data_IF_039752087478
#
_entry.id   IF_039752087478
#
_cell.length_a   1.000
_cell.length_b   1.000
_cell.length_c   1.000
_cell.angle_alpha   90.00
_cell.angle_beta   90.00
_cell.angle_gamma   90.00
#
_symmetry.space_group_name_H-M   'P 1'
#
loop_
_entity.id
_entity.type
_entity.pdbx_description
1 polymer ?
#
# COMPACT_ATOMS: atom_id res chain seq x y z
N UNK A 1 -32.58 49.80 13.60
CA UNK A 1 -31.73 49.88 12.31
C UNK A 1 -31.19 50.88 12.82
N UNK A 2 -29.96 50.97 13.05
CA UNK A 2 -28.72 51.92 13.46
C UNK A 2 -28.01 52.34 12.32
N UNK A 3 -28.26 51.78 10.93
CA UNK A 3 -27.88 52.19 9.15
C UNK A 3 -26.33 51.82 9.29
N UNK A 4 -25.93 50.52 9.67
CA UNK A 4 -25.13 49.69 9.37
C UNK A 4 -25.30 49.11 8.50
N UNK A 5 -26.10 48.77 7.71
CA UNK A 5 -26.47 48.02 6.46
C UNK A 5 -27.37 46.62 6.60
N UNK A 6 -27.55 46.21 7.62
CA UNK A 6 -27.74 44.76 8.45
C UNK A 6 -29.49 45.07 9.08
N UNK A 7 -30.79 44.77 8.58
CA UNK A 7 -31.77 44.96 9.12
C UNK A 7 -32.05 44.30 10.71
N UNK A 8 -32.75 45.03 11.74
CA UNK A 8 -32.82 44.22 13.10
C UNK A 8 -33.19 43.13 12.91
N UNK A 9 -34.30 43.38 11.18
CA UNK A 9 -34.66 41.93 10.98
C UNK A 9 -35.00 41.88 9.96
N UNK A 10 -34.97 40.84 9.42
CA UNK A 10 -35.40 40.40 8.14
C UNK A 10 -35.59 39.03 7.35
N UNK A 11 -36.86 39.10 7.03
CA UNK A 11 -37.24 37.61 6.61
C UNK A 11 -37.04 36.98 5.49
N UNK A 12 -36.62 36.17 5.00
CA UNK A 12 -36.46 35.81 3.70
C UNK A 12 -38.00 34.59 3.55
N UNK A 13 -38.75 35.18 3.01
CA UNK A 13 -40.35 33.61 3.21
C UNK A 13 -40.18 33.01 1.86
N UNK A 14 -39.20 33.40 0.99
CA UNK A 14 -38.91 32.55 -0.20
C UNK A 14 -37.85 30.97 0.01
N UNK A 15 -37.11 31.70 1.03
CA UNK A 15 -35.57 30.69 1.32
C UNK A 15 -35.46 30.42 2.46
N UNK A 16 -36.42 30.65 3.44
CA UNK A 16 -36.58 30.06 4.41
C UNK A 16 -35.84 30.64 5.68
N UNK A 17 -35.06 31.27 5.61
CA UNK A 17 -34.18 31.74 6.53
C UNK A 17 -34.54 33.77 7.13
N UNK A 18 -33.94 33.83 8.51
CA UNK A 18 -34.15 35.07 8.88
C UNK A 18 -32.65 35.45 9.23
N UNK A 19 -32.51 36.73 8.85
CA UNK A 19 -31.35 37.43 9.30
C UNK A 19 -31.77 38.38 10.59
N UNK A 20 -30.98 38.71 11.28
CA UNK A 20 -31.08 39.44 12.65
C UNK A 20 -30.04 39.91 12.84
N UNK A 21 -29.92 41.52 13.28
CA UNK A 21 -28.90 42.03 13.37
C UNK A 21 -28.88 41.65 15.30
N UNK A 22 -27.48 41.24 15.87
CA UNK A 22 -27.91 40.96 17.12
C UNK A 22 -27.26 42.24 18.11
N UNK A 23 -26.85 43.56 17.49
CA UNK A 23 -26.39 44.40 18.40
C UNK A 23 -27.36 45.70 17.59
N UNK A 24 -28.91 45.99 17.10
CA UNK A 24 -29.71 46.60 16.40
C UNK A 24 -29.20 48.54 16.96
N UNK A 25 -28.57 48.85 17.77
CA UNK A 25 -28.27 50.09 18.07
C UNK A 25 -26.61 50.41 17.91
N UNK A 26 -25.80 49.36 17.88
CA UNK A 26 -25.00 49.68 17.22
C UNK A 26 -24.15 49.23 15.96
N UNK A 27 -23.93 50.49 15.07
CA UNK A 27 -23.90 50.58 13.68
C UNK A 27 -22.41 49.51 13.39
N UNK A 28 -21.72 48.89 13.97
CA UNK A 28 -20.44 49.05 13.91
C UNK A 28 -20.17 47.39 14.50
N UNK A 29 -21.72 46.67 14.43
CA UNK A 29 -21.94 45.30 15.38
C UNK A 29 -23.19 44.79 14.63
N UNK A 30 -22.83 43.72 14.14
CA UNK A 30 -24.04 43.18 13.72
C UNK A 30 -24.06 41.39 14.32
N UNK A 31 -23.11 40.93 14.03
CA UNK A 31 -22.72 39.14 14.81
C UNK A 31 -22.09 39.21 16.03
N UNK A 32 -22.64 37.84 16.69
CA UNK A 32 -21.81 37.51 18.24
C UNK A 32 -21.68 35.90 17.89
N UNK A 33 -21.06 35.57 17.39
CA UNK A 33 -20.93 33.65 16.98
C UNK A 33 -20.89 32.84 17.83
N UNK A 34 -19.99 33.61 19.14
CA UNK A 34 -20.11 32.57 20.30
C UNK A 34 -21.70 32.57 21.75
N UNK A 35 -22.37 33.96 20.94
CA UNK A 35 -22.92 34.33 22.24
C UNK A 35 -22.78 35.15 23.97
N UNK A 36 -21.68 35.46 23.82
CA UNK A 36 -20.69 36.15 24.94
C UNK A 36 -21.70 37.36 24.83
N UNK A 37 -21.81 38.01 24.26
CA UNK A 37 -22.60 39.57 24.24
C UNK A 37 -21.48 40.33 23.88
N UNK A 38 -20.12 40.15 23.34
CA UNK A 38 -19.90 40.81 22.65
C UNK A 38 -19.83 40.83 21.16
N UNK A 39 -19.90 42.01 20.44
CA UNK A 39 -19.55 41.41 18.65
C UNK A 39 -18.76 41.38 18.30
N UNK A 40 -18.63 40.32 17.10
CA UNK A 40 -17.65 40.11 16.45
C UNK A 40 -16.35 40.95 15.94
N UNK A 41 -16.93 42.83 15.43
CA UNK A 41 -15.91 43.23 15.15
C UNK A 41 -15.19 43.72 16.77
N UNK A 42 -15.33 43.81 18.21
CA UNK A 42 -14.67 43.95 18.84
C UNK A 42 -14.65 43.29 19.80
N UNK A 43 -14.70 41.68 19.33
CA UNK A 43 -14.65 40.12 19.82
C UNK A 43 -12.75 40.37 19.71
N UNK A 44 -11.92 39.21 20.33
CA UNK A 44 -10.76 39.15 19.91
C UNK A 44 -10.87 37.45 19.55
N UNK A 45 -11.51 37.07 19.82
CA UNK A 45 -11.55 35.62 19.91
C UNK A 45 -13.57 35.32 19.55
N UNK A 46 -13.72 35.25 18.55
CA UNK A 46 -15.05 34.77 17.72
C UNK A 46 -15.97 33.83 18.15
N UNK A 47 -15.08 32.72 17.97
CA UNK A 47 -15.85 31.10 18.78
C UNK A 47 -15.12 30.87 20.18
N UNK A 48 -14.98 31.85 20.96
CA UNK A 48 -14.25 31.94 22.01
C UNK A 48 -13.21 30.46 22.63
N UNK A 49 -12.31 29.71 21.28
CA UNK A 49 -11.96 28.45 21.33
C UNK A 49 -11.02 28.76 22.20
N UNK A 50 -10.11 30.16 22.95
CA UNK A 50 -8.52 30.19 23.62
C UNK A 50 -7.74 30.69 22.58
N UNK A 51 -7.90 30.80 21.41
CA UNK A 51 -7.05 31.51 20.14
C UNK A 51 -7.56 32.60 19.43
N UNK A 52 -6.91 33.85 19.68
CA UNK A 52 -7.37 35.05 19.35
C UNK A 52 -7.14 35.05 17.36
N UNK A 53 -8.58 35.74 17.04
CA UNK A 53 -8.75 35.62 15.87
C UNK A 53 -7.62 36.13 15.22
N UNK A 54 -6.52 36.81 15.58
CA UNK A 54 -5.22 37.17 14.68
C UNK A 54 -4.62 36.21 14.59
N UNK A 55 -4.44 35.07 14.87
CA UNK A 55 -3.66 33.59 15.59
C UNK A 55 -4.60 32.11 14.91
N UNK A 56 -5.58 32.60 15.20
CA UNK A 56 -6.34 31.69 14.63
C UNK A 56 -6.89 31.28 13.22
N UNK A 57 -6.82 30.52 12.19
CA UNK A 57 -7.30 30.32 11.26
C UNK A 57 -8.27 29.76 10.80
N UNK A 58 -9.16 29.72 11.73
CA UNK A 58 -10.77 29.60 11.57
C UNK A 58 -11.64 30.27 12.53
N UNK A 59 -11.58 31.56 12.51
CA UNK A 59 -12.20 32.82 13.41
C UNK A 59 -13.60 32.21 14.35
N UNK A 60 -14.04 31.26 13.50
CA UNK A 60 -15.80 30.97 13.70
C UNK A 60 -15.39 29.45 13.08
N UNK A 61 -14.93 28.68 13.96
CA UNK A 61 -14.76 27.46 14.30
C UNK A 61 -14.40 27.09 15.40
N UNK A 62 -14.92 27.07 16.59
CA UNK A 62 -14.51 26.38 18.07
C UNK A 62 -13.77 24.99 18.48
N UNK A 63 -13.46 24.27 17.25
CA UNK A 63 -12.82 23.25 17.21
C UNK A 63 -11.48 23.07 16.28
N UNK A 64 -11.29 23.91 15.48
CA UNK A 64 -9.84 24.04 14.74
C UNK A 64 -9.66 25.10 15.04
N UNK A 65 -7.98 25.49 15.17
CA UNK A 65 -7.29 27.06 15.38
C UNK A 65 -5.89 27.46 14.57
N UNK A 66 -5.87 25.98 14.32
CA UNK A 66 -4.57 25.74 13.43
C UNK A 66 -4.39 25.06 12.27
N UNK A 67 -4.11 25.24 11.23
CA UNK A 67 -3.95 24.62 9.80
C UNK A 67 -2.79 25.01 9.48
N UNK A 68 -1.72 24.01 9.27
CA UNK A 68 -0.55 23.58 9.35
C UNK A 68 0.02 23.90 7.85
N UNK A 69 -0.61 23.31 7.23
CA UNK A 69 -0.13 23.30 5.48
C UNK A 69 -0.56 24.05 4.50
N UNK A 70 -1.63 24.84 5.37
CA UNK A 70 -2.25 26.23 4.65
C UNK A 70 -3.59 25.58 3.44
N UNK A 71 -3.93 24.45 3.73
CA UNK A 71 -5.24 24.03 2.77
C UNK A 71 -6.45 24.49 2.88
N UNK A 72 -6.70 24.60 3.92
CA UNK A 72 -7.88 25.41 4.91
C UNK A 72 -8.72 24.34 5.50
N UNK A 73 -8.34 22.79 6.05
CA UNK A 73 -8.84 22.16 6.57
C UNK A 73 -8.12 21.95 8.00
N UNK A 74 -8.46 22.52 9.12
CA UNK A 74 -7.92 22.64 10.44
C UNK A 74 -7.18 21.44 11.25
N UNK A 75 -6.33 21.59 11.53
CA UNK A 75 -5.47 20.45 12.20
C UNK A 75 -6.30 18.84 12.90
N UNK A 76 -7.64 19.44 13.54
CA UNK A 76 -8.22 18.45 14.07
C UNK A 76 -9.13 17.63 13.42
N UNK A 77 -9.41 17.97 12.59
CA UNK A 77 -9.91 17.59 11.42
C UNK A 77 -9.11 16.77 9.80
N UNK A 78 -8.08 17.66 9.82
CA UNK A 78 -7.20 16.91 8.78
C UNK A 78 -6.71 15.73 8.81
N UNK A 79 -6.34 15.11 8.16
CA UNK A 79 -6.02 13.62 7.66
C UNK A 79 -4.52 13.33 7.35
N UNK A 80 -3.92 14.76 6.69
CA UNK A 80 -2.56 15.13 6.08
C UNK A 80 -2.19 16.49 6.95
N UNK A 81 -1.89 16.72 7.70
CA UNK A 81 -1.35 18.52 8.43
C UNK A 81 -0.07 18.54 7.77
N UNK A 82 0.89 18.25 7.09
CA UNK A 82 1.65 19.04 6.47
C UNK A 82 1.98 18.69 4.60
N UNK A 83 0.68 17.68 4.41
CA UNK A 83 0.37 17.82 2.70
C UNK A 83 1.42 17.42 2.11
N UNK A 84 2.06 15.95 2.96
CA UNK A 84 3.42 15.48 2.44
C UNK A 84 2.93 14.52 1.57
N UNK A 85 1.54 13.71 1.63
CA UNK A 85 0.67 12.37 0.95
C UNK A 85 0.62 11.33 1.83
N UNK A 86 1.53 11.52 2.59
CA UNK A 86 1.00 10.57 3.93
C UNK A 86 0.10 11.06 4.79
N UNK A 87 -0.86 9.92 5.46
CA UNK A 87 -1.82 10.31 5.89
C UNK A 87 -0.97 10.53 7.96
N UNK A 88 -1.58 11.12 8.51
CA UNK A 88 -1.35 11.28 10.00
C UNK A 88 -0.75 9.72 10.64
N UNK A 89 -2.08 8.99 10.52
CA UNK A 89 -2.40 7.94 11.14
C UNK A 89 -0.72 7.13 10.49
N UNK A 90 -0.89 6.78 9.06
CA UNK A 90 0.07 5.63 8.84
C UNK A 90 1.79 6.20 9.24
N UNK A 91 1.82 8.03 9.27
CA UNK A 91 2.80 8.55 9.80
C UNK A 91 3.33 8.18 11.79
N UNK A 92 2.68 8.87 11.83
CA UNK A 92 2.08 8.42 13.26
C UNK A 92 2.69 6.32 13.88
N UNK A 93 1.93 5.94 13.23
CA UNK A 93 2.29 4.30 12.97
C UNK A 93 3.60 3.63 12.78
N UNK A 94 4.23 4.82 11.74
CA UNK A 94 5.82 4.65 11.22
C UNK A 94 6.76 5.25 11.72
N UNK A 95 6.61 5.99 12.54
CA UNK A 95 7.36 6.90 13.47
C UNK A 95 7.91 7.92 12.42
N UNK A 96 7.24 8.70 11.26
CA UNK A 96 7.21 10.10 10.49
C UNK A 96 7.23 11.20 11.58
N UNK A 97 6.75 12.00 11.19
CA UNK A 97 6.47 13.23 11.81
C UNK A 97 5.37 13.92 11.25
N UNK A 98 4.49 14.04 11.69
CA UNK A 98 3.20 14.23 11.10
C UNK A 98 3.27 15.87 10.44
N UNK A 99 4.00 16.76 11.26
CA UNK A 99 4.04 18.31 10.92
C UNK A 99 5.39 18.62 10.14
N UNK A 100 6.52 17.65 10.12
CA UNK A 100 7.26 18.17 9.00
C UNK A 100 7.52 17.49 7.35
N UNK A 101 7.10 17.78 6.58
CA UNK A 101 6.63 17.49 5.37
C UNK A 101 7.63 17.16 4.44
N UNK A 102 9.15 16.94 5.45
CA UNK A 102 10.62 16.13 4.73
C UNK A 102 10.80 14.84 5.54
N UNK A 103 9.66 14.37 6.31
CA UNK A 103 9.75 13.37 6.92
C UNK A 103 8.64 12.30 6.58
N UNK A 104 9.61 11.32 5.46
CA UNK A 104 8.74 10.20 5.35
C UNK A 104 8.29 9.17 5.54
N UNK A 105 7.64 7.94 6.01
CA UNK A 105 7.76 7.03 6.46
C UNK A 105 8.49 5.77 4.61
N UNK A 106 9.24 5.29 4.48
CA UNK A 106 9.90 4.07 3.59
C UNK A 106 8.91 3.82 2.93
N UNK A 107 9.23 4.41 1.50
CA UNK A 107 8.58 4.01 0.70
C UNK A 107 9.38 3.95 -0.67
N UNK A 108 9.97 2.67 -1.64
CA UNK A 108 10.64 2.27 -1.91
C UNK A 108 10.46 2.64 -3.37
N UNK A 109 9.34 2.70 -4.14
CA UNK A 109 8.79 2.74 -5.43
C UNK A 109 8.07 4.29 -5.73
N UNK A 110 8.30 5.02 -4.62
CA UNK A 110 7.44 6.08 -4.25
C UNK A 110 6.01 6.60 -4.74
N UNK A 111 4.78 5.53 -4.65
CA UNK A 111 3.86 5.51 -4.82
C UNK A 111 3.06 6.18 -3.76
N UNK A 112 3.23 6.82 -2.91
CA UNK A 112 2.76 6.99 -1.60
C UNK A 112 1.92 6.12 -0.67
N UNK A 113 2.75 4.94 -0.89
CA UNK A 113 1.75 3.99 -0.45
C UNK A 113 3.14 3.04 0.58
N UNK A 114 3.55 3.30 1.82
CA UNK A 114 4.29 2.94 2.54
C UNK A 114 4.78 1.74 2.63
N UNK A 115 6.12 1.17 2.64
CA UNK A 115 7.05 0.09 2.15
C UNK A 115 5.98 -1.42 3.42
N UNK A 116 5.56 -1.20 4.41
CA UNK A 116 5.32 -2.27 5.21
C UNK A 116 3.76 -2.19 4.69
N UNK A 117 2.77 -1.51 4.04
CA UNK A 117 1.35 -1.52 3.89
C UNK A 117 1.46 -1.71 2.02
N UNK A 118 2.91 -1.24 1.33
CA UNK A 118 2.09 -2.28 0.38
C UNK A 118 2.34 -3.29 -0.07
N UNK A 119 1.67 -3.55 -0.78
CA UNK A 119 1.59 -4.88 -1.61
C UNK A 119 2.52 -5.16 -2.77
N UNK A 120 3.09 -4.13 -3.67
CA UNK A 120 3.76 -4.36 -4.34
C UNK A 120 5.42 -3.13 -4.05
N UNK A 121 5.82 -3.76 -3.03
CA UNK A 121 6.84 -2.52 -2.76
C UNK A 121 7.49 -2.02 -3.59
N UNK A 122 8.44 -2.63 -4.78
CA UNK A 122 9.57 -2.33 -5.80
C UNK A 122 8.40 -1.72 -7.21
N UNK A 123 6.90 -1.71 -6.78
CA UNK A 123 6.54 -1.12 -8.36
C UNK A 123 6.93 -1.66 -9.58
N UNK A 124 7.41 -3.19 -9.57
CA UNK A 124 7.47 -4.09 -10.84
C UNK A 124 5.90 -4.56 -11.76
N UNK A 125 5.14 -4.47 -10.36
CA UNK A 125 4.04 -5.36 -11.10
C UNK A 125 3.27 -6.44 -10.47
N UNK A 126 4.24 -7.06 -9.51
CA UNK A 126 4.25 -8.54 -8.88
C UNK A 126 4.10 -8.13 -8.09
N UNK A 127 2.95 -8.48 -7.21
CA UNK A 127 2.75 -8.46 -5.77
C UNK A 127 4.51 -9.64 -4.99
N UNK A 128 4.39 -8.93 -3.66
CA UNK A 128 5.41 -9.18 -2.93
C UNK A 128 5.18 -10.44 -2.42
N UNK A 129 3.83 -10.89 -2.35
CA UNK A 129 4.20 -12.75 -2.00
C UNK A 129 3.75 -13.78 -3.31
N UNK A 130 3.85 -12.58 -4.45
CA UNK A 130 4.69 -13.72 -5.58
C UNK A 130 5.74 -13.61 -6.23
N UNK A 131 6.37 -12.11 -5.60
CA UNK A 131 7.97 -11.63 -6.28
C UNK A 131 9.10 -11.99 -5.50
N UNK A 132 9.78 -12.74 -6.55
CA UNK A 132 11.16 -12.87 -6.15
C UNK A 132 12.53 -12.29 -5.32
N UNK A 133 11.96 -11.13 -6.26
CA UNK A 133 12.83 -9.72 -5.40
C UNK A 133 11.97 -9.02 -4.79
N UNK A 134 11.50 -8.98 -3.84
CA UNK A 134 10.72 -7.77 -3.06
C UNK A 134 10.83 -6.63 -2.95
N UNK A 135 12.03 -6.32 -3.04
CA UNK A 135 12.79 -5.00 -2.67
C UNK A 135 13.61 -4.47 -4.18
N UNK A 136 13.42 -5.72 -5.43
CA UNK A 136 14.69 -5.06 -6.66
C UNK A 136 13.42 -5.13 -7.67
N UNK A 137 13.25 -3.79 -8.51
CA UNK A 137 12.19 -3.90 -9.45
C UNK A 137 12.76 -5.05 -10.68
N UNK A 138 12.06 -5.76 -10.61
CA UNK A 138 12.47 -6.59 -11.67
C UNK A 138 10.94 -7.44 -12.19
N UNK A 139 10.36 -7.43 -13.76
CA UNK A 139 9.00 -7.21 -13.51
C UNK A 139 8.92 -8.40 -14.58
N UNK A 140 10.29 -8.75 -15.12
CA UNK A 140 10.16 -10.26 -15.48
C UNK A 140 10.89 -11.76 -14.96
N UNK A 141 11.08 -11.41 -13.59
CA UNK A 141 11.44 -11.85 -11.89
C UNK A 141 12.06 -13.05 -13.29
N UNK A 142 13.77 -12.22 -13.68
CA UNK A 142 15.15 -12.68 -13.69
C UNK A 142 15.66 -13.43 -12.62
N UNK A 143 16.12 -14.23 -12.92
CA UNK A 143 17.06 -14.67 -11.41
C UNK A 143 18.22 -13.67 -11.55
N UNK A 144 17.64 -13.27 -9.62
CA UNK A 144 19.01 -12.13 -9.59
C UNK A 144 19.67 -12.85 -8.32
N UNK A 145 21.03 -12.31 -8.17
CA UNK A 145 21.97 -12.94 -7.67
C UNK A 145 22.27 -12.05 -6.26
N UNK A 146 20.81 -11.76 -5.91
CA UNK A 146 20.95 -10.75 -4.41
C UNK A 146 20.52 -11.26 -3.30
N UNK A 147 21.23 -10.96 -2.09
CA UNK A 147 20.42 -11.29 -0.73
C UNK A 147 19.42 -11.64 -0.30
N UNK A 148 18.34 -10.66 -1.18
CA UNK A 148 16.65 -10.74 -0.83
C UNK A 148 16.19 -11.52 -2.10
N UNK A 149 16.61 -12.28 -2.51
CA UNK A 149 16.31 -13.39 -3.55
C UNK A 149 15.70 -14.61 -2.67
N UNK A 150 14.19 -14.89 -3.34
CA UNK A 150 13.41 -15.88 -3.00
C UNK A 150 14.11 -17.12 -3.82
N UNK A 151 14.77 -17.49 -3.66
CA UNK A 151 15.26 -18.98 -4.47
C UNK A 151 14.24 -20.35 -4.76
N UNK A 152 14.52 -20.92 -5.81
CA UNK A 152 13.49 -21.73 -5.67
C UNK A 152 13.98 -23.29 -4.36
N UNK A 153 12.94 -23.93 -4.10
CA UNK A 153 13.36 -25.18 -3.30
C UNK A 153 12.91 -26.26 -3.70
N UNK A 154 14.28 -26.89 -3.45
CA UNK A 154 14.29 -28.72 -4.34
C UNK A 154 13.59 -29.80 -3.46
N UNK A 155 12.47 -30.29 -3.84
CA UNK A 155 12.54 -31.64 -3.11
C UNK A 155 13.84 -33.23 -3.49
N UNK A 156 13.77 -33.57 -2.50
CA UNK A 156 15.00 -34.18 -2.23
C UNK A 156 14.43 -35.90 -3.36
N UNK A 157 13.29 -35.80 -2.86
CA UNK A 157 12.47 -37.14 -3.24
C UNK A 157 11.04 -37.07 -3.39
N UNK A 158 10.18 -38.07 -4.15
CA UNK A 158 8.93 -38.11 -4.58
C UNK A 158 8.44 -39.24 -4.27
N UNK A 159 7.30 -39.88 -4.21
CA UNK A 159 6.46 -41.23 -4.68
C UNK A 159 5.00 -41.14 -4.71
N UNK A 160 5.15 -41.34 -6.06
CA UNK A 160 4.03 -41.59 -6.97
C UNK A 160 2.97 -42.53 -6.82
N UNK A 161 1.97 -42.69 -5.45
CA UNK A 161 1.57 -44.08 -5.13
C UNK A 161 -0.07 -43.33 -4.98
N UNK A 162 -0.22 -42.05 -5.19
CA UNK A 162 -1.57 -42.07 -5.52
C UNK A 162 -2.34 -41.87 -4.02
N UNK A 163 -1.56 -41.27 -2.79
CA UNK A 163 -1.78 -41.71 -1.38
C UNK A 163 -2.45 -39.57 -1.05
N UNK A 164 -1.67 -39.23 -1.92
CA UNK A 164 -1.90 -37.73 -1.60
C UNK A 164 -0.94 -36.67 -1.31
N UNK A 165 0.40 -37.76 -1.11
CA UNK A 165 1.87 -37.12 -0.12
C UNK A 165 3.03 -37.46 -1.18
N UNK A 166 3.27 -35.95 -1.56
CA UNK A 166 4.51 -36.23 -2.24
C UNK A 166 4.81 -37.28 -3.59
N UNK A 167 3.04 -36.72 -4.68
CA UNK A 167 2.98 -37.72 -5.52
C UNK A 167 3.48 -36.89 -6.37
N UNK A 168 4.03 -35.89 -6.89
CA UNK A 168 4.44 -35.34 -7.82
C UNK A 168 6.14 -34.56 -7.28
N UNK A 169 6.70 -34.14 -8.91
CA UNK A 169 7.96 -33.25 -8.31
C UNK A 169 8.16 -31.78 -8.08
N UNK A 170 7.64 -31.53 -6.78
CA UNK A 170 7.23 -30.56 -6.15
C UNK A 170 8.18 -29.41 -6.27
N UNK A 171 8.43 -28.09 -6.96
CA UNK A 171 9.70 -27.15 -6.81
C UNK A 171 9.24 -26.28 -5.90
N UNK A 172 9.61 -25.90 -4.33
CA UNK A 172 9.04 -24.92 -3.89
C UNK A 172 9.41 -23.32 -4.53
N UNK A 173 8.37 -22.55 -4.34
CA UNK A 173 8.11 -21.08 -4.63
C UNK A 173 8.09 -21.35 -6.67
N UNK A 174 7.88 -21.67 -6.75
CA UNK A 174 8.14 -22.24 -8.54
C UNK A 174 7.22 -21.06 -9.47
N UNK A 175 5.76 -21.08 -8.36
CA UNK A 175 5.16 -20.02 -8.75
C UNK A 175 5.10 -18.61 -8.37
N UNK A 176 6.40 -18.42 -8.36
CA UNK A 176 7.01 -16.70 -8.51
C UNK A 176 7.71 -16.87 -10.24
N UNK A 177 8.12 -17.50 -10.49
CA UNK A 177 8.84 -18.59 -11.92
C UNK A 177 7.25 -18.61 -13.02
N UNK A 178 6.78 -17.58 -13.16
CA UNK A 178 5.58 -18.35 -14.40
C UNK A 178 6.41 -18.47 -15.29
N UNK A 179 7.40 -18.00 -16.16
CA UNK A 179 7.92 -18.77 -17.36
C UNK A 179 8.96 -19.62 -17.36
N UNK A 180 9.06 -20.34 -15.99
CA UNK A 180 10.00 -21.18 -15.73
C UNK A 180 9.97 -22.28 -16.46
N UNK A 181 11.16 -23.42 -17.04
CA UNK A 181 11.39 -23.90 -17.93
C UNK A 181 12.24 -25.28 -16.72
N UNK A 182 11.56 -26.52 -17.18
CA UNK A 182 12.00 -27.83 -16.51
C UNK A 182 12.21 -28.54 -17.23
N UNK A 183 13.69 -29.30 -17.10
CA UNK A 183 13.81 -30.47 -17.53
C UNK A 183 14.50 -31.65 -16.81
N UNK A 184 14.19 -32.92 -16.83
CA UNK A 184 14.45 -34.06 -15.87
C UNK A 184 14.87 -34.78 -17.36
N UNK A 185 16.24 -35.70 -16.76
CA UNK A 185 16.74 -36.51 -17.52
C UNK A 185 17.23 -37.73 -16.60
N UNK A 186 16.97 -39.28 -17.57
CA UNK A 186 17.37 -40.16 -16.37
C UNK A 186 19.27 -39.96 -16.39
N UNK A 187 19.57 -41.49 -15.77
CA UNK A 187 20.95 -41.63 -15.19
C UNK A 187 22.23 -41.72 -16.95
N UNK A 188 21.44 -41.97 -17.77
CA UNK A 188 22.22 -42.15 -19.53
C UNK A 188 22.31 -40.78 -19.90
N UNK A 189 21.23 -39.36 -19.57
CA UNK A 189 21.69 -38.61 -20.43
C UNK A 189 19.73 -38.37 -21.25
N UNK A 190 19.13 -39.20 -20.96
CA UNK A 190 17.97 -38.87 -21.73
C UNK A 190 17.04 -38.13 -21.40
N UNK A 191 16.47 -36.79 -22.26
CA UNK A 191 15.66 -36.22 -21.63
C UNK A 191 14.06 -36.90 -21.25
N UNK A 192 13.32 -36.74 -20.39
CA UNK A 192 12.28 -37.93 -20.04
C UNK A 192 11.16 -37.07 -19.12
N UNK A 193 11.36 -35.43 -19.32
CA UNK A 193 9.99 -34.47 -19.03
C UNK A 193 10.83 -33.22 -19.65
N UNK A 194 10.47 -32.34 -19.63
CA UNK A 194 10.22 -31.09 -20.26
C UNK A 194 8.80 -30.19 -20.06
N UNK A 195 8.97 -29.55 -19.19
CA UNK A 195 7.68 -28.44 -19.33
C UNK A 195 8.20 -26.90 -19.18
N UNK A 196 7.08 -26.14 -19.81
CA UNK A 196 8.12 -24.37 -19.77
C UNK A 196 6.45 -24.08 -19.13
N UNK A 197 6.59 -23.42 -18.07
CA UNK A 197 5.50 -23.06 -16.86
C UNK A 197 5.06 -23.76 -15.63
N UNK A 198 6.26 -24.84 -15.37
CA UNK A 198 5.99 -26.06 -14.67
C UNK A 198 5.48 -25.75 -13.57
N UNK A 199 4.49 -26.51 -13.12
CA UNK A 199 3.54 -25.89 -12.14
C UNK A 199 2.94 -27.45 -10.85
N UNK A 200 4.39 -27.99 -11.22
CA UNK A 200 4.50 -29.18 -9.84
C UNK A 200 3.29 -30.34 -10.18
N UNK A 201 3.33 -30.65 -11.60
CA UNK A 201 2.27 -31.70 -12.29
C UNK A 201 2.83 -32.67 -12.80
N UNK A 202 4.55 -32.81 -12.71
CA UNK A 202 4.95 -34.27 -13.17
C UNK A 202 5.03 -35.19 -11.52
N UNK A 203 4.27 -36.33 -12.30
CA UNK A 203 4.24 -37.88 -11.35
C UNK A 203 5.40 -38.72 -11.59
N UNK A 204 6.16 -38.45 -12.18
CA UNK A 204 7.74 -39.25 -12.91
C UNK A 204 7.07 -40.52 -13.69
N UNK A 205 6.26 -39.83 -14.73
CA UNK A 205 6.12 -40.82 -15.99
C UNK A 205 6.49 -39.92 -17.26
N UNK A 206 6.75 -41.03 -18.16
CA UNK A 206 7.24 -40.41 -19.41
C UNK A 206 6.39 -41.10 -20.39
N UNK A 207 6.07 -40.60 -21.72
CA UNK A 207 4.46 -41.05 -22.28
C UNK A 207 3.85 -41.97 -21.96
N UNK A 208 3.29 -41.39 -20.57
CA UNK A 208 2.18 -42.01 -19.56
C UNK A 208 2.48 -43.32 -19.17
N UNK A 209 4.40 -44.00 -18.91
CA UNK A 209 4.82 -45.12 -18.62
C UNK A 209 5.27 -44.66 -17.29
N UNK A 210 5.14 -45.01 -16.29
CA UNK A 210 5.91 -45.08 -14.99
C UNK A 210 7.69 -45.10 -15.46
N UNK A 211 8.36 -44.48 -14.86
CA UNK A 211 9.79 -44.12 -14.60
C UNK A 211 10.13 -45.28 -13.72
N UNK A 212 11.20 -46.16 -13.80
CA UNK A 212 12.36 -46.94 -12.58
C UNK A 212 12.08 -45.97 -11.93
N UNK A 213 12.55 -46.69 -10.33
CA UNK A 213 12.80 -45.98 -9.17
C UNK A 213 14.50 -45.66 -9.63
N UNK A 214 14.94 -44.22 -9.44
CA UNK A 214 16.00 -44.08 -9.62
C UNK A 214 16.11 -42.87 -9.07
N UNK A 215 17.32 -41.93 -9.54
CA UNK A 215 17.93 -40.86 -9.57
C UNK A 215 17.28 -40.17 -11.10
N UNK A 216 16.80 -38.99 -10.53
CA UNK A 216 16.79 -38.38 -11.98
C UNK A 216 17.45 -36.84 -12.15
N UNK A 217 18.24 -36.29 -13.04
CA UNK A 217 19.07 -34.90 -12.84
C UNK A 217 17.86 -34.28 -13.56
N UNK A 218 17.50 -32.99 -12.26
CA UNK A 218 16.84 -31.60 -13.59
C UNK A 218 17.56 -30.57 -13.71
N UNK A 219 17.11 -29.66 -14.11
CA UNK A 219 17.74 -28.49 -14.78
C UNK A 219 16.33 -27.50 -15.06
N UNK A 220 16.92 -26.75 -14.18
CA UNK A 220 15.90 -25.45 -14.25
C UNK A 220 16.34 -24.54 -15.04
N UNK A 221 15.45 -23.63 -15.89
CA UNK A 221 15.66 -21.88 -16.13
C UNK A 221 14.51 -21.38 -15.58
N UNK A 222 14.78 -20.47 -14.64
CA UNK A 222 13.96 -19.91 -13.92
C UNK A 222 12.89 -18.68 -14.48
N UNK A 223 13.53 -18.03 -15.70
CA UNK A 223 12.81 -16.92 -16.51
C UNK A 223 12.85 -17.06 -17.82
N UNK A 224 13.14 -18.66 -18.18
CA UNK A 224 13.12 -18.70 -19.72
C UNK A 224 14.45 -17.98 -20.77
N UNK A 225 15.31 -17.92 -20.11
CA UNK A 225 16.40 -16.70 -21.08
C UNK A 225 17.28 -17.67 -21.97
N UNK A 226 17.11 -18.72 -21.11
CA UNK A 226 18.01 -20.11 -22.05
C UNK A 226 19.03 -20.40 -21.35
N UNK A 227 19.33 -19.82 -20.13
CA UNK A 227 20.45 -20.44 -19.22
C UNK A 227 19.86 -21.18 -18.26
N UNK A 228 20.18 -22.04 -17.40
CA UNK A 228 20.13 -22.99 -16.55
C UNK A 228 20.76 -22.53 -15.22
N UNK A 229 19.53 -21.88 -14.27
CA UNK A 229 20.02 -21.18 -12.99
C UNK A 229 20.02 -22.52 -11.89
N UNK A 230 19.52 -23.35 -11.71
CA UNK A 230 19.18 -24.69 -11.30
C UNK A 230 19.30 -25.79 -11.45
N UNK A 231 20.24 -26.61 -11.08
CA UNK A 231 20.47 -28.35 -11.76
C UNK A 231 20.83 -29.00 -10.42
N UNK A 232 20.67 -30.04 -9.99
CA UNK A 232 20.35 -30.80 -9.14
C UNK A 232 20.09 -32.92 -8.96
N UNK A 233 19.73 -33.42 -8.13
CA UNK A 233 19.29 -34.34 -8.77
C UNK A 233 17.97 -34.64 -7.46
N UNK A 234 16.70 -35.59 -8.27
CA UNK A 234 15.60 -35.59 -7.47
C UNK A 234 15.28 -37.29 -7.39
N UNK A 235 15.01 -38.35 -6.40
CA UNK A 235 15.09 -39.55 -6.26
C UNK A 235 13.37 -39.78 -6.65
N UNK A 236 13.34 -40.69 -7.60
CA UNK A 236 11.91 -41.14 -7.76
C UNK A 236 12.05 -42.65 -7.03
N UNK A 237 10.88 -42.87 -5.89
CA UNK A 237 10.55 -43.71 -5.60
C UNK A 237 9.00 -44.18 -5.87
N UNK A 238 8.39 -45.41 -5.36
CA UNK A 238 7.06 -45.94 -5.15
C UNK A 238 6.54 -46.68 -3.99
#
# INVERSE_FOLDING_TARGET
>A
DDNDGVPDISVNWREDYIIQDLFPNDPNESTDFDKDGIGDNADLDDDNDGVNDQLDAFPYNPYEWLDTDNDGIGNNTDTDIDNDGYSNFDEEALGSDPLDPNSFPPDLDQDLVPDVLDSDRDGDGIPNDFDNAPDLFNPDQEYVNDENHLGLEFQEFFSPNGDGINDFFEIGEIQRYPKNEVWVYDSAGNLVFNAKGYSNDWQGDFNGKPLPKASYLYRVDADSNGIVDYQGWVFLTR
#
